data_IF_134292917300
#
_entry.id   IF_134292917300
#
_cell.length_a   1.000
_cell.length_b   1.000
_cell.length_c   1.000
_cell.angle_alpha   90.00
_cell.angle_beta   90.00
_cell.angle_gamma   90.00
#
_symmetry.space_group_name_H-M   'P 1'
#
loop_
_entity.id
_entity.type
_entity.pdbx_description
1 polymer ?
#
# COMPACT_ATOMS: atom_id res chain seq x y z
N UNK A 1 2.75 9.49 -8.88
CA UNK A 1 1.08 8.97 -8.45
C UNK A 1 0.99 8.77 -7.15
N UNK A 2 -0.33 10.36 -7.17
CA UNK A 2 -0.92 10.45 -5.91
C UNK A 2 -1.17 8.96 -5.09
N UNK A 3 -1.95 9.56 -4.09
CA UNK A 3 -2.35 8.61 -2.53
C UNK A 3 -3.78 7.70 -3.58
N UNK A 4 -4.37 8.88 -3.82
CA UNK A 4 -5.77 8.41 -5.23
C UNK A 4 -5.86 7.57 -6.04
N UNK A 5 -4.33 7.61 -6.81
CA UNK A 5 -4.25 7.04 -8.40
C UNK A 5 -3.98 5.53 -7.54
N UNK A 6 -3.16 5.32 -6.32
CA UNK A 6 -2.98 4.17 -5.86
C UNK A 6 -3.71 3.68 -5.01
N UNK A 7 -4.80 4.23 -4.61
CA UNK A 7 -6.26 3.58 -3.62
C UNK A 7 -7.15 3.00 -4.97
N UNK A 8 -6.92 4.42 -5.62
CA UNK A 8 -8.36 3.71 -7.31
C UNK A 8 -7.60 2.15 -7.65
N UNK A 9 -6.01 2.08 -8.14
CA UNK A 9 -5.34 0.70 -8.37
C UNK A 9 -5.71 -0.37 -7.47
N UNK A 10 -5.62 -0.81 -6.49
CA UNK A 10 -5.66 -1.13 -5.49
C UNK A 10 -7.14 -1.48 -4.64
N UNK A 11 -7.96 -0.95 -5.25
CA UNK A 11 -9.40 -0.99 -5.20
C UNK A 11 -9.64 -0.57 -3.65
N UNK A 12 -9.10 -0.20 -3.05
CA UNK A 12 -9.24 0.49 -1.67
C UNK A 12 -9.42 1.81 -1.25
N UNK A 13 -9.99 2.21 0.18
CA UNK A 13 -10.44 3.79 -0.01
C UNK A 13 -8.99 4.37 0.32
N UNK A 14 -9.23 5.30 -0.05
CA UNK A 14 -7.81 6.43 0.46
C UNK A 14 -7.59 6.75 1.44
N UNK A 15 -8.49 6.60 2.49
CA UNK A 15 -8.51 6.82 3.72
C UNK A 15 -7.84 5.13 4.23
N UNK A 16 -8.08 3.98 3.93
CA UNK A 16 -7.88 2.94 4.01
C UNK A 16 -6.34 2.80 3.67
N UNK A 17 -6.01 3.72 2.88
CA UNK A 17 -3.85 3.67 2.47
C UNK A 17 -3.32 5.06 3.15
N UNK A 18 -4.05 5.89 3.68
CA UNK A 18 -3.73 6.76 4.78
C UNK A 18 -3.21 5.97 6.01
N UNK A 19 -4.17 5.37 6.44
CA UNK A 19 -3.87 4.64 7.73
C UNK A 19 -2.84 3.47 7.63
N UNK A 20 -3.20 3.04 6.56
CA UNK A 20 -1.40 1.88 6.57
C UNK A 20 -0.42 2.70 6.35
N UNK A 21 -0.31 4.14 5.60
CA UNK A 21 1.08 4.96 5.60
C UNK A 21 1.24 5.47 7.10
N UNK A 22 0.35 5.72 7.91
CA UNK A 22 0.78 6.24 8.80
C UNK A 22 0.99 5.50 10.37
N UNK A 23 0.76 3.84 9.85
CA UNK A 23 0.65 2.61 10.78
C UNK A 23 -0.16 2.61 11.58
N UNK A 24 -1.07 3.53 11.31
CA UNK A 24 -2.62 3.26 12.24
C UNK A 24 -3.26 1.75 12.07
N UNK A 25 -2.91 1.31 11.26
CA UNK A 25 -3.73 0.19 10.47
C UNK A 25 -2.36 -0.85 10.09
N UNK A 26 -2.53 -1.82 10.26
CA UNK A 26 -1.85 -3.28 9.31
C UNK A 26 -2.39 -3.75 8.23
N UNK A 27 -1.14 -3.89 7.35
CA UNK A 27 -1.60 -3.92 5.89
C UNK A 27 -1.85 -5.21 5.92
N UNK A 28 -2.47 -6.20 4.76
CA UNK A 28 -2.83 -7.50 4.97
C UNK A 28 -1.43 -7.97 4.13
N UNK A 29 -1.65 -9.00 4.19
CA UNK A 29 0.29 -9.75 3.31
C UNK A 29 -0.17 -9.33 1.42
N UNK A 30 -1.17 -10.25 1.08
CA UNK A 30 -1.70 -9.51 -0.33
C UNK A 30 -1.51 -8.05 -0.82
N UNK A 31 -2.32 -7.45 0.16
CA UNK A 31 -2.45 -5.98 0.10
C UNK A 31 -0.77 -5.10 0.04
N UNK A 32 -0.34 -5.87 0.35
CA UNK A 32 1.19 -5.59 0.61
C UNK A 32 2.10 -5.98 -0.72
N UNK A 33 1.52 -6.86 -1.27
CA UNK A 33 2.06 -7.62 -2.37
C UNK A 33 1.58 -6.44 -3.74
N UNK A 34 0.27 -6.38 -3.07
CA UNK A 34 -0.45 -5.34 -4.66
C UNK A 34 0.18 -3.83 -4.54
N UNK A 35 0.34 -3.17 -3.21
CA UNK A 35 1.20 -2.12 -3.43
C UNK A 35 3.05 -1.95 -3.90
N UNK A 36 3.28 -3.50 -3.75
CA UNK A 36 4.72 -3.65 -4.08
C UNK A 36 4.76 -3.40 -5.88
N UNK A 37 3.83 -4.51 -6.17
CA UNK A 37 3.55 -4.91 -8.09
C UNK A 37 3.29 -2.94 -9.05
N UNK A 38 2.47 -2.17 -8.17
CA UNK A 38 1.53 -1.39 -8.54
C UNK A 38 2.96 -0.19 -8.46
N UNK A 39 3.47 -0.47 -7.35
CA UNK A 39 5.00 0.62 -7.05
C UNK A 39 6.37 0.09 -8.12
N UNK A 40 6.54 -1.03 -8.83
CA UNK A 40 7.06 -1.57 -9.45
C UNK A 40 8.49 -1.88 -8.70
N UNK A 41 7.70 -2.56 -7.20
CA UNK A 41 9.16 -2.42 -6.17
C UNK A 41 9.18 -3.81 -5.58
N UNK A 42 10.38 -4.29 -4.79
CA UNK A 42 10.24 -5.66 -4.39
C UNK A 42 9.18 -5.42 -2.72
N UNK A 43 8.89 -6.60 -2.65
CA UNK A 43 8.13 -6.00 -1.30
C UNK A 43 8.80 -6.15 0.29
N UNK A 44 10.48 -6.18 0.25
CA UNK A 44 11.18 -6.25 1.01
C UNK A 44 11.65 -4.79 1.00
N UNK A 45 11.16 -3.90 0.26
CA UNK A 45 11.82 -2.31 0.08
C UNK A 45 10.95 -1.63 0.87
N UNK A 46 9.13 -2.69 1.25
CA UNK A 46 8.39 -2.07 1.85
C UNK A 46 8.63 -1.93 3.13
N UNK A 47 8.96 -2.90 3.82
CA UNK A 47 9.05 -3.39 5.49
C UNK A 47 10.29 -3.21 5.39
N UNK A 48 10.68 -3.05 6.65
CA UNK A 48 11.63 -2.56 7.67
C UNK A 48 12.09 -3.96 8.84
N UNK A 49 12.93 -4.90 8.65
CA UNK A 49 13.11 -5.97 9.73
C UNK A 49 14.37 -5.94 9.87
#
# INVERSE_FOLDING_TARGET
MSQNELAEKLDISREHLAKIETAKRTVSLDLLINIAEELKTKVKDLIDF
#
